data_IF_322703002921
#
_entry.id   IF_322703002921
#
_cell.length_a   1.000
_cell.length_b   1.000
_cell.length_c   1.000
_cell.angle_alpha   90.00
_cell.angle_beta   90.00
_cell.angle_gamma   90.00
#
_symmetry.space_group_name_H-M   'P 1'
#
loop_
_entity.id
_entity.type
_entity.pdbx_description
1 polymer ?
#
# COMPACT_ATOMS: atom_id res chain seq x y z
N UNK A 1 2.02 -26.83 20.04
CA UNK A 1 2.86 -27.19 21.35
C UNK A 1 4.12 -27.73 20.03
N UNK A 2 5.02 -26.76 19.95
CA UNK A 2 6.22 -26.63 18.69
C UNK A 2 5.07 -26.47 17.31
N UNK A 3 5.72 -25.28 16.62
CA UNK A 3 6.10 -24.11 16.43
C UNK A 3 7.87 -24.42 16.61
N UNK A 4 8.39 -24.37 15.41
CA UNK A 4 9.83 -24.19 14.98
C UNK A 4 10.35 -25.77 13.87
N UNK A 5 9.72 -25.34 12.44
CA UNK A 5 10.88 -25.87 11.24
C UNK A 5 9.91 -25.64 10.12
N UNK A 6 10.11 -24.22 9.45
CA UNK A 6 10.55 -23.66 8.43
C UNK A 6 11.58 -22.74 8.45
N UNK A 7 12.45 -23.10 9.13
CA UNK A 7 14.20 -22.31 9.38
C UNK A 7 15.12 -22.80 9.46
N UNK A 8 14.92 -24.24 8.69
CA UNK A 8 16.21 -25.06 8.20
C UNK A 8 16.75 -25.76 7.35
N UNK A 9 16.85 -25.15 6.05
CA UNK A 9 17.44 -25.54 4.95
C UNK A 9 18.62 -24.84 4.15
N UNK A 10 18.80 -24.25 4.71
CA UNK A 10 20.48 -23.30 3.81
C UNK A 10 21.79 -23.13 5.02
N UNK A 11 21.66 -24.01 6.22
CA UNK A 11 23.51 -24.13 6.97
C UNK A 11 23.49 -24.89 7.27
N UNK A 12 23.91 -26.17 6.45
CA UNK A 12 25.07 -27.23 6.78
C UNK A 12 25.42 -27.70 5.79
N UNK A 13 26.90 -27.66 5.15
CA UNK A 13 27.44 -29.07 4.45
C UNK A 13 27.21 -28.27 2.82
N UNK A 14 28.46 -27.54 2.80
CA UNK A 14 30.26 -27.93 2.57
C UNK A 14 31.02 -26.84 3.04
N UNK A 15 31.79 -27.35 3.69
CA UNK A 15 33.28 -26.12 3.85
C UNK A 15 34.06 -27.69 3.55
N UNK A 16 34.55 -27.55 2.05
CA UNK A 16 35.79 -28.41 1.19
C UNK A 16 35.79 -27.37 -0.05
N UNK A 17 37.29 -27.45 0.58
CA UNK A 17 38.04 -26.38 -0.78
C UNK A 17 37.85 -27.27 -1.98
N UNK A 18 38.07 -26.55 -3.42
CA UNK A 18 38.20 -26.58 -4.79
C UNK A 18 37.94 -25.85 -5.14
N UNK A 19 39.19 -25.58 -5.62
CA UNK A 19 39.75 -24.35 -6.44
C UNK A 19 39.41 -24.54 -7.70
N UNK A 20 38.23 -24.06 -7.96
CA UNK A 20 37.61 -24.60 -9.63
C UNK A 20 37.01 -23.13 -10.08
N UNK A 21 37.53 -22.44 -11.05
CA UNK A 21 36.78 -21.78 -12.05
C UNK A 21 35.64 -21.31 -12.10
N UNK A 22 35.77 -20.06 -11.66
CA UNK A 22 34.60 -19.19 -11.74
C UNK A 22 33.79 -18.67 -13.22
N UNK A 23 33.46 -20.05 -14.13
CA UNK A 23 32.76 -19.36 -15.23
C UNK A 23 31.80 -18.52 -14.61
N UNK A 24 31.74 -17.08 -14.80
CA UNK A 24 30.76 -16.47 -14.61
C UNK A 24 29.82 -16.74 -15.61
N UNK A 25 29.01 -17.61 -15.45
CA UNK A 25 27.45 -17.46 -16.14
C UNK A 25 26.98 -16.65 -15.78
N UNK A 26 26.82 -15.42 -16.87
CA UNK A 26 26.48 -13.88 -16.52
C UNK A 26 25.00 -14.54 -17.39
N UNK A 27 24.12 -15.19 -16.38
CA UNK A 27 22.79 -14.97 -17.36
C UNK A 27 22.30 -13.63 -17.31
N UNK A 28 22.55 -12.94 -18.29
CA UNK A 28 22.22 -11.46 -18.40
C UNK A 28 20.39 -11.68 -19.24
N UNK A 29 19.56 -11.33 -18.00
CA UNK A 29 18.16 -11.18 -18.36
C UNK A 29 17.89 -11.20 -19.27
N UNK A 30 16.74 -10.73 -20.49
CA UNK A 30 16.77 -10.27 -21.81
C UNK A 30 16.82 -8.79 -21.36
N UNK A 31 17.05 -7.98 -22.06
CA UNK A 31 17.52 -6.18 -22.45
C UNK A 31 15.62 -5.78 -22.41
N UNK A 32 15.10 -6.02 -21.41
CA UNK A 32 14.09 -5.33 -21.49
C UNK A 32 13.85 -4.19 -20.71
N UNK A 33 13.34 -2.73 -21.09
CA UNK A 33 12.95 -1.60 -20.94
C UNK A 33 12.89 -1.48 -19.64
N UNK A 34 11.73 -2.58 -18.83
CA UNK A 34 11.14 -2.67 -17.93
C UNK A 34 12.52 -3.19 -16.77
N UNK A 35 13.43 -3.50 -16.70
CA UNK A 35 14.65 -3.62 -15.71
C UNK A 35 15.81 -2.73 -16.11
N UNK A 36 15.56 -1.58 -17.09
CA UNK A 36 16.63 -0.35 -17.41
C UNK A 36 15.52 0.56 -16.74
N UNK A 37 16.96 1.73 -15.71
CA UNK A 37 15.78 2.48 -15.16
C UNK A 37 16.13 3.68 -16.33
N UNK A 38 14.87 4.70 -15.71
CA UNK A 38 15.08 5.94 -16.81
C UNK A 38 16.40 6.85 -16.03
N UNK A 39 16.59 8.03 -16.67
CA UNK A 39 17.62 8.48 -16.73
C UNK A 39 17.51 9.67 -15.35
N UNK A 40 16.30 9.78 -14.74
CA UNK A 40 16.11 10.42 -14.07
C UNK A 40 14.17 9.99 -12.97
N UNK A 41 14.27 10.80 -11.95
CA UNK A 41 12.73 10.56 -11.08
C UNK A 41 11.84 11.54 -12.15
N UNK A 42 10.58 11.58 -11.92
CA UNK A 42 10.05 12.78 -12.37
C UNK A 42 9.56 13.86 -11.03
N UNK A 43 9.81 15.29 -11.46
CA UNK A 43 9.33 16.03 -11.11
C UNK A 43 8.20 16.42 -10.42
N UNK A 44 8.37 16.71 -8.55
CA UNK A 44 7.27 17.02 -7.93
C UNK A 44 7.05 18.05 -6.94
N UNK A 45 7.67 19.03 -7.15
CA UNK A 45 7.82 20.38 -6.40
C UNK A 45 7.23 21.11 -7.44
N UNK A 46 6.06 21.15 -8.45
CA UNK A 46 5.37 22.32 -9.21
C UNK A 46 4.49 22.69 -8.37
N UNK A 47 4.50 24.28 -8.43
CA UNK A 47 3.82 25.37 -7.98
C UNK A 47 1.99 24.97 -8.16
N UNK A 48 1.68 24.02 -8.60
CA UNK A 48 -0.06 23.85 -8.40
C UNK A 48 0.05 21.98 -8.94
N UNK A 49 -1.11 21.81 -8.20
CA UNK A 49 -1.66 20.25 -8.54
C UNK A 49 -1.75 20.08 -10.37
N UNK A 50 -2.29 20.95 -10.59
CA UNK A 50 -3.03 21.21 -11.92
C UNK A 50 -1.42 20.78 -13.17
N UNK A 51 -0.34 21.30 -12.51
CA UNK A 51 0.72 21.30 -13.28
C UNK A 51 1.86 20.23 -13.01
N UNK A 52 1.82 19.62 -11.76
CA UNK A 52 2.03 18.52 -11.29
C UNK A 52 1.64 17.26 -12.18
N UNK A 53 0.41 17.50 -12.16
CA UNK A 53 -0.51 16.41 -12.78
C UNK A 53 -0.38 16.52 -14.77
N UNK A 54 -0.36 17.52 -14.91
CA UNK A 54 0.29 17.62 -16.88
C UNK A 54 1.54 17.66 -16.65
N UNK A 55 2.62 17.43 -15.92
CA UNK A 55 4.02 17.57 -16.20
C UNK A 55 4.87 15.96 -16.21
N UNK A 56 3.79 15.38 -14.95
CA UNK A 56 3.60 14.13 -14.81
C UNK A 56 3.07 12.86 -15.94
N UNK A 57 2.07 13.73 -16.75
CA UNK A 57 1.36 12.73 -18.10
C UNK A 57 2.66 12.77 -18.85
N UNK A 58 3.45 13.99 -19.15
CA UNK A 58 4.37 14.37 -19.95
C UNK A 58 5.52 12.97 -19.73
N UNK A 59 6.23 12.83 -18.91
CA UNK A 59 6.74 12.33 -18.15
C UNK A 59 6.78 11.39 -18.71
N UNK A 60 5.59 10.70 -17.95
CA UNK A 60 5.20 9.10 -18.41
C UNK A 60 4.97 8.69 -19.66
N UNK A 61 4.30 9.66 -20.36
CA UNK A 61 4.61 8.97 -21.72
C UNK A 61 5.96 8.90 -22.47
N UNK A 62 6.86 9.35 -21.88
CA UNK A 62 8.44 9.48 -22.57
C UNK A 62 8.89 8.06 -21.47
N UNK A 63 9.04 7.98 -20.78
CA UNK A 63 9.18 6.83 -19.53
C UNK A 63 8.72 5.68 -19.20
N UNK A 64 7.39 5.28 -19.26
CA UNK A 64 6.76 4.37 -19.11
C UNK A 64 7.26 3.04 -20.20
N UNK A 65 6.99 2.46 -19.93
CA UNK A 65 7.32 1.19 -20.87
C UNK A 65 5.87 0.57 -20.21
N UNK A 66 4.93 0.37 -22.05
CA UNK A 66 3.32 -0.10 -21.80
C UNK A 66 3.35 -1.69 -21.88
N UNK A 67 2.36 -1.88 -21.21
CA UNK A 67 2.03 -3.41 -21.39
C UNK A 67 1.29 -3.45 -22.96
N UNK A 68 0.31 -2.75 -23.22
CA UNK A 68 -0.70 -3.16 -24.21
C UNK A 68 -0.50 -1.96 -25.36
N UNK A 69 -1.58 -1.84 -26.08
CA UNK A 69 -1.80 -1.04 -27.29
C UNK A 69 -2.57 0.14 -26.48
N UNK A 70 -3.79 0.07 -25.73
CA UNK A 70 -4.25 1.10 -25.27
C UNK A 70 -3.53 1.88 -23.98
N UNK A 71 -2.78 2.51 -24.32
CA UNK A 71 -2.22 3.37 -23.91
C UNK A 71 -2.42 4.38 -22.93
N UNK A 72 -3.61 4.70 -23.29
CA UNK A 72 -4.49 5.96 -22.60
C UNK A 72 -5.11 5.29 -21.37
N UNK A 73 -5.71 4.17 -21.32
CA UNK A 73 -5.96 3.16 -20.28
C UNK A 73 -5.40 3.06 -19.16
N UNK A 74 -3.70 2.59 -19.94
CA UNK A 74 -2.89 2.36 -18.63
C UNK A 74 -1.99 3.70 -18.08
N UNK A 75 -2.54 4.86 -18.89
CA UNK A 75 -1.64 5.96 -18.00
C UNK A 75 -2.49 6.13 -17.33
N UNK A 76 -4.18 6.39 -17.37
CA UNK A 76 -5.30 6.25 -16.81
C UNK A 76 -5.05 6.06 -15.90
N UNK A 77 -4.63 4.64 -15.36
CA UNK A 77 -4.74 3.99 -14.32
C UNK A 77 -3.47 4.34 -13.25
N UNK A 78 -1.88 4.76 -13.63
CA UNK A 78 -0.97 5.00 -12.95
C UNK A 78 -1.03 7.31 -12.99
N UNK A 79 -1.40 7.57 -13.37
CA UNK A 79 -1.60 8.50 -13.32
C UNK A 79 -2.15 9.64 -12.09
N UNK A 80 -1.59 10.60 -11.23
CA UNK A 80 -1.97 11.72 -10.60
C UNK A 80 -2.85 12.33 -10.70
N UNK A 81 -3.99 12.14 -9.77
CA UNK A 81 -5.59 12.79 -10.07
C UNK A 81 -5.95 14.17 -9.13
N UNK A 82 -7.13 14.63 -9.11
CA UNK A 82 -7.62 15.31 -8.12
C UNK A 82 -9.52 15.37 -8.57
N UNK A 83 -9.85 15.05 -7.48
CA UNK A 83 -11.54 14.96 -7.70
C UNK A 83 -11.82 16.29 -7.06
N UNK A 84 -12.48 16.98 -7.46
CA UNK A 84 -12.88 18.55 -7.08
C UNK A 84 -14.85 18.28 -6.85
N UNK A 85 -15.60 17.92 -5.69
CA UNK A 85 -17.17 17.83 -5.62
C UNK A 85 -17.87 19.45 -6.50
N UNK A 86 -18.68 19.39 -6.98
CA UNK A 86 -19.50 20.67 -6.86
C UNK A 86 -20.02 21.20 -6.06
N UNK A 87 -20.35 20.52 -4.52
CA UNK A 87 -20.72 21.17 -3.39
C UNK A 87 -19.77 20.55 -2.79
N UNK A 88 -18.61 21.05 -2.62
CA UNK A 88 -17.55 20.63 -1.27
C UNK A 88 -17.65 21.04 0.15
N UNK A 89 -17.77 20.68 0.90
CA UNK A 89 -17.62 20.25 2.63
C UNK A 89 -17.13 20.91 3.10
N UNK A 90 -15.67 21.77 2.96
CA UNK A 90 -14.72 22.19 2.70
C UNK A 90 -13.89 21.38 3.38
N UNK A 91 -13.58 20.45 3.21
CA UNK A 91 -12.76 19.09 4.07
C UNK A 91 -11.62 18.45 2.86
N UNK A 92 -10.53 18.48 2.78
CA UNK A 92 -9.72 17.82 1.97
C UNK A 92 -9.09 16.23 2.52
N UNK A 93 -8.64 15.41 1.18
CA UNK A 93 -7.83 14.34 1.35
C UNK A 93 -7.17 14.03 0.71
N UNK A 94 -5.78 13.81 1.05
CA UNK A 94 -4.49 13.24 0.26
C UNK A 94 -4.25 12.10 0.56
N UNK A 95 -4.20 11.62 -0.51
CA UNK A 95 -4.14 9.60 -0.37
C UNK A 95 -2.65 9.64 -1.32
N UNK A 96 -1.91 8.57 -0.17
CA UNK A 96 -0.52 8.30 -0.68
C UNK A 96 -0.42 6.98 -0.62
N UNK A 97 -0.31 6.28 -1.61
CA UNK A 97 -0.10 4.89 -2.29
C UNK A 97 1.42 4.13 -1.75
N UNK A 98 1.33 2.86 -1.55
CA UNK A 98 2.14 2.06 -1.23
C UNK A 98 3.59 1.65 -2.30
N UNK A 99 4.70 0.85 -1.82
CA UNK A 99 5.85 0.81 -2.64
C UNK A 99 5.50 0.29 -3.58
N UNK A 100 5.78 0.07 -4.80
CA UNK A 100 5.43 -0.20 -6.15
C UNK A 100 3.87 -0.41 -6.93
N UNK A 101 3.12 0.27 -6.27
CA UNK A 101 1.72 0.43 -6.66
C UNK A 101 1.57 1.74 -7.58
N UNK A 102 0.11 2.06 -7.90
CA UNK A 102 0.14 3.73 -8.16
C UNK A 102 -1.22 4.58 -7.30
N UNK A 103 -1.78 5.31 -8.09
CA UNK A 103 -2.78 6.11 -7.98
C UNK A 103 -4.14 4.94 -8.14
N UNK A 104 -3.85 4.32 -8.94
CA UNK A 104 -5.44 2.66 -8.81
C UNK A 104 -5.54 2.46 -7.97
N UNK A 105 -4.69 2.36 -6.76
CA UNK A 105 -5.36 1.50 -5.37
C UNK A 105 -6.19 2.63 -4.40
N UNK A 106 -6.17 3.92 -4.79
CA UNK A 106 -7.42 4.28 -4.45
C UNK A 106 -9.03 4.84 -5.02
N UNK A 107 -8.73 4.09 -6.69
CA UNK A 107 -10.08 4.32 -7.11
C UNK A 107 -11.33 4.23 -6.73
N UNK A 108 -11.74 3.15 -5.77
CA UNK A 108 -12.73 3.00 -5.22
C UNK A 108 -12.82 3.88 -4.16
N UNK A 109 -11.72 4.36 -3.35
CA UNK A 109 -11.93 4.91 -2.17
C UNK A 109 -11.76 6.64 -2.43
N UNK A 110 -11.18 7.02 -3.46
CA UNK A 110 -11.20 8.65 -3.91
C UNK A 110 -12.75 8.87 -3.86
N UNK A 111 -13.49 8.04 -4.92
CA UNK A 111 -14.40 7.98 -5.24
C UNK A 111 -15.76 8.37 -4.42
N UNK A 112 -15.65 7.65 -3.13
CA UNK A 112 -16.18 7.46 -2.30
C UNK A 112 -16.36 8.90 -1.22
N UNK A 113 -14.61 9.44 -1.22
CA UNK A 113 -14.43 10.58 -0.86
C UNK A 113 -15.21 11.68 -1.43
N UNK A 114 -15.34 11.74 -2.95
CA UNK A 114 -15.87 12.71 -3.81
C UNK A 114 -17.21 12.62 -3.57
N UNK A 115 -17.84 11.66 -3.42
CA UNK A 115 -19.09 11.61 -3.17
C UNK A 115 -19.73 12.02 -1.89
N UNK A 116 -19.05 12.47 -1.26
CA UNK A 116 -19.36 12.75 0.23
C UNK A 116 -18.64 14.39 0.09
N UNK A 117 -18.62 14.68 -0.88
CA UNK A 117 -18.69 16.35 -0.54
C UNK A 117 -16.89 16.66 -0.51
N UNK A 118 -16.17 15.30 -0.27
CA UNK A 118 -14.22 15.85 0.05
C UNK A 118 -13.89 16.27 -1.19
N UNK A 119 -12.57 17.42 -1.35
CA UNK A 119 -11.97 17.25 -2.25
C UNK A 119 -10.74 16.41 -1.89
N UNK A 120 -10.48 15.77 -3.42
CA UNK A 120 -9.41 14.76 -3.04
C UNK A 120 -8.17 14.76 -4.08
N UNK A 121 -6.84 14.46 -4.20
CA UNK A 121 -5.72 14.51 -4.20
C UNK A 121 -5.22 12.98 -4.34
N UNK A 122 -4.81 12.33 -5.17
CA UNK A 122 -4.00 11.10 -5.29
C UNK A 122 -2.67 11.01 -5.97
N UNK A 123 -1.58 11.23 -4.75
CA UNK A 123 -0.40 11.21 -5.57
C UNK A 123 0.12 9.89 -6.20
N UNK A 124 1.28 10.33 -7.06
CA UNK A 124 2.01 9.09 -7.85
C UNK A 124 3.76 9.35 -7.21
N UNK A 125 4.09 8.50 -6.52
CA UNK A 125 5.36 8.82 -5.49
C UNK A 125 6.69 8.55 -6.98
N UNK A 126 7.46 8.90 -6.49
CA UNK A 126 8.82 8.72 -7.72
C UNK A 126 9.18 7.86 -7.92
N UNK A 127 9.56 7.20 -8.65
CA UNK A 127 9.67 5.90 -9.40
C UNK A 127 8.55 4.91 -9.46
N UNK A 128 7.53 5.54 -9.08
CA UNK A 128 6.44 4.64 -9.63
C UNK A 128 5.63 4.72 -11.22
N UNK A 129 4.71 4.43 -11.44
CA UNK A 129 3.80 4.34 -12.70
C UNK A 129 4.53 3.96 -14.02
N UNK A 130 6.11 3.57 -14.15
CA UNK A 130 6.90 3.57 -15.43
C UNK A 130 7.13 2.40 -15.93
N UNK A 131 8.42 2.08 -14.73
CA UNK A 131 8.96 0.53 -15.05
C UNK A 131 9.54 0.21 -13.61
N UNK A 132 9.67 -0.82 -13.14
CA UNK A 132 10.07 -1.17 -11.99
C UNK A 132 11.08 -1.09 -11.53
N UNK A 133 12.13 -0.85 -12.63
CA UNK A 133 13.71 -0.35 -12.47
C UNK A 133 13.52 1.30 -12.18
N UNK A 134 12.63 2.10 -12.22
CA UNK A 134 12.83 3.23 -11.66
C UNK A 134 12.53 3.76 -9.81
N UNK A 135 12.44 2.54 -9.29
CA UNK A 135 12.90 2.33 -8.01
C UNK A 135 13.79 2.57 -7.66
N UNK A 136 14.98 2.44 -8.26
CA UNK A 136 16.41 2.13 -8.04
C UNK A 136 17.09 3.62 -8.23
N UNK A 137 16.03 4.95 -8.02
CA UNK A 137 16.24 6.19 -8.31
C UNK A 137 15.86 7.14 -7.07
N UNK A 138 14.92 6.73 -6.93
CA UNK A 138 14.45 8.20 -5.50
C UNK A 138 15.22 7.82 -4.36
N UNK A 139 14.89 8.79 -3.11
CA UNK A 139 15.86 8.69 -1.90
C UNK A 139 14.58 8.30 -1.05
N UNK A 140 14.47 8.16 0.15
CA UNK A 140 13.39 8.58 1.03
C UNK A 140 12.82 9.79 1.12
N UNK A 141 13.86 11.10 0.90
CA UNK A 141 13.94 12.17 0.80
C UNK A 141 12.69 12.67 -0.05
N UNK A 142 12.94 12.08 -1.07
CA UNK A 142 11.92 12.69 -2.42
C UNK A 142 10.35 12.17 -2.04
N UNK A 143 10.40 10.70 -1.34
CA UNK A 143 9.11 10.33 -1.08
C UNK A 143 8.35 11.21 -0.10
N UNK A 144 9.21 11.91 0.78
CA UNK A 144 8.96 12.85 1.73
C UNK A 144 8.60 13.75 1.47
N UNK A 145 9.58 14.38 0.38
CA UNK A 145 9.47 15.99 -0.14
C UNK A 145 8.03 16.15 -1.23
N UNK A 146 7.75 14.86 -1.86
CA UNK A 146 6.41 14.81 -2.46
C UNK A 146 5.07 15.22 -1.49
N UNK A 147 5.43 14.30 -0.51
CA UNK A 147 4.12 14.56 0.57
C UNK A 147 3.86 15.80 0.97
N UNK A 148 5.26 16.31 1.88
CA UNK A 148 5.14 17.54 2.57
C UNK A 148 4.78 18.99 1.28
N UNK A 149 5.32 19.09 0.08
CA UNK A 149 5.09 19.61 -0.81
C UNK A 149 3.42 19.71 -1.65
N UNK A 150 2.88 18.78 -1.32
CA UNK A 150 1.25 18.48 -1.52
C UNK A 150 0.56 18.62 -0.68
N UNK A 151 0.94 18.08 0.48
CA UNK A 151 -0.06 18.98 1.89
C UNK A 151 0.13 20.46 2.06
N UNK A 152 1.37 21.05 1.91
CA UNK A 152 1.16 22.40 1.93
C UNK A 152 0.64 23.10 0.65
N UNK A 153 0.41 22.86 -0.64
CA UNK A 153 -0.79 23.14 -1.83
C UNK A 153 -1.58 22.92 -1.40
N UNK A 154 -2.00 21.59 -0.76
CA UNK A 154 -3.60 21.02 -0.20
C UNK A 154 -4.16 22.11 0.91
N UNK A 155 -3.37 22.62 2.00
CA UNK A 155 -3.86 22.81 3.22
C UNK A 155 -4.23 24.82 2.50
N UNK A 156 -4.14 25.06 1.37
CA UNK A 156 -4.30 26.23 1.00
C UNK A 156 -5.46 26.77 0.52
N UNK A 157 -6.30 25.39 0.21
CA UNK A 157 -8.07 24.81 -1.07
C UNK A 157 -8.20 24.26 0.27
N UNK A 158 -8.63 24.09 1.41
CA UNK A 158 -9.40 23.27 2.02
C UNK A 158 -9.34 23.93 3.64
N UNK A 159 -10.29 23.75 4.31
CA UNK A 159 -10.60 24.28 5.58
C UNK A 159 -9.58 23.35 6.94
N UNK A 160 -9.97 21.81 6.15
CA UNK A 160 -9.18 20.80 7.38
C UNK A 160 -8.94 19.74 6.07
N UNK A 161 -7.58 19.10 6.50
CA UNK A 161 -6.98 18.00 5.42
C UNK A 161 -6.68 17.00 6.36
N UNK A 162 -7.45 15.99 6.00
CA UNK A 162 -6.69 14.63 6.03
C UNK A 162 -5.98 14.06 5.40
N UNK A 163 -5.29 13.30 5.76
CA UNK A 163 -4.27 12.06 5.11
C UNK A 163 -4.60 10.47 5.32
N UNK A 164 -4.15 10.27 4.22
CA UNK A 164 -4.45 8.48 3.49
C UNK A 164 -3.59 7.90 3.02
N UNK A 165 -2.95 7.02 3.58
CA UNK A 165 -1.52 6.01 3.35
C UNK A 165 -2.40 4.97 2.83
N UNK A 166 -1.98 3.94 2.08
CA UNK A 166 -1.72 2.48 1.79
C UNK A 166 -0.48 2.07 1.99
N UNK A 167 -0.33 0.90 2.48
CA UNK A 167 1.10 0.30 2.65
C UNK A 167 2.01 1.17 2.93
N UNK A 168 3.42 1.04 2.48
CA UNK A 168 4.35 2.22 2.97
C UNK A 168 3.73 3.91 3.14
N UNK A 169 3.16 4.34 2.21
CA UNK A 169 2.34 5.67 2.09
C UNK A 169 1.60 5.53 3.75
N UNK A 170 1.08 4.85 4.52
CA UNK A 170 1.34 5.01 5.94
C UNK A 170 2.47 5.45 6.44
N UNK A 171 3.01 4.75 6.20
CA UNK A 171 4.70 5.42 7.17
C UNK A 171 4.83 6.89 6.51
N UNK A 172 4.72 7.38 5.65
CA UNK A 172 5.14 8.65 4.93
C UNK A 172 4.20 9.89 5.66
N UNK A 173 2.65 9.29 5.60
CA UNK A 173 1.58 10.67 5.75
C UNK A 173 1.94 10.10 7.42
N UNK A 174 1.84 9.12 8.37
CA UNK A 174 1.87 8.94 9.79
C UNK A 174 3.01 9.88 9.92
N UNK A 175 4.26 9.85 9.84
CA UNK A 175 5.56 10.71 10.19
C UNK A 175 4.73 11.82 9.81
N UNK A 176 4.52 12.11 8.27
CA UNK A 176 4.45 13.75 8.86
C UNK A 176 3.13 14.48 9.49
N UNK A 177 1.88 13.77 9.56
CA UNK A 177 1.01 14.15 10.34
C UNK A 177 1.84 14.17 11.85
N UNK A 178 2.63 13.53 12.56
CA UNK A 178 3.10 13.40 13.88
C UNK A 178 3.93 14.91 14.00
N UNK A 179 4.56 15.37 13.17
CA UNK A 179 5.46 16.34 13.36
C UNK A 179 4.55 17.77 12.74
N UNK A 180 2.94 17.60 12.31
CA UNK A 180 2.39 18.88 11.71
C UNK A 180 1.09 18.61 12.60
N UNK A 181 0.55 19.58 12.97
CA UNK A 181 -0.44 19.96 13.65
C UNK A 181 -1.35 20.14 13.40
N UNK A 182 -1.66 20.73 12.07
CA UNK A 182 -3.05 21.16 11.34
C UNK A 182 -3.42 20.18 10.71
N UNK A 183 -2.62 18.94 10.20
CA UNK A 183 -3.46 17.48 9.78
C UNK A 183 -4.96 17.62 10.76
N UNK A 184 -6.03 17.34 10.17
CA UNK A 184 -7.15 16.77 10.55
C UNK A 184 -7.32 15.14 11.34
N UNK A 185 -7.13 14.49 10.86
CA UNK A 185 -6.45 13.27 11.16
C UNK A 185 -5.88 12.14 9.88
N UNK A 186 -6.01 10.96 10.12
CA UNK A 186 -5.50 9.44 9.55
C UNK A 186 -5.97 8.89 9.16
N UNK A 187 -6.15 8.04 7.65
CA UNK A 187 -7.06 7.29 7.09
C UNK A 187 -5.87 6.45 6.41
N UNK A 188 -5.74 5.13 7.06
CA UNK A 188 -4.33 4.23 7.23
C UNK A 188 -4.80 3.30 6.56
N UNK A 189 -4.70 2.55 5.14
CA UNK A 189 -5.05 1.04 4.31
C UNK A 189 -3.89 0.04 4.69
N UNK A 190 -3.93 -1.11 5.52
CA UNK A 190 -2.61 -1.85 5.36
C UNK A 190 -1.92 -1.82 5.70
N UNK A 191 -1.23 -0.59 7.37
CA UNK A 191 -0.57 0.39 7.46
C UNK A 191 0.71 -0.43 7.71
N UNK A 192 1.83 -0.54 6.54
CA UNK A 192 3.89 -1.16 6.43
C UNK A 192 4.10 -0.82 7.63
N UNK A 193 4.42 -0.61 8.91
CA UNK A 193 4.69 0.07 9.98
C UNK A 193 5.84 -1.08 10.36
N UNK A 194 5.38 -2.74 10.57
CA UNK A 194 6.35 -3.33 10.70
C UNK A 194 6.18 -4.47 9.70
N UNK A 195 7.20 -4.84 9.31
CA UNK A 195 7.23 -5.83 8.48
C UNK A 195 7.51 -7.26 8.86
N UNK A 196 6.85 -8.20 8.12
CA UNK A 196 7.16 -10.03 8.40
C UNK A 196 8.51 -9.69 8.43
N UNK A 197 9.09 -10.21 7.24
CA UNK A 197 10.40 -10.28 7.07
C UNK A 197 11.42 -9.78 8.20
N UNK A 198 12.07 -10.18 8.76
CA UNK A 198 12.95 -9.62 9.38
C UNK A 198 14.65 -9.31 8.49
N UNK A 199 15.33 -9.86 7.66
CA UNK A 199 15.51 -9.63 6.27
C UNK A 199 15.73 -8.59 5.55
N UNK A 200 14.19 -7.48 5.68
CA UNK A 200 14.59 -6.61 4.97
C UNK A 200 15.25 -4.95 5.55
N UNK A 201 15.77 -5.44 6.92
CA UNK A 201 16.52 -4.26 7.25
C UNK A 201 18.00 -4.54 7.03
N UNK A 202 18.08 -5.66 5.96
CA UNK A 202 19.28 -5.57 5.02
C UNK A 202 19.60 -4.95 4.04
N UNK A 203 18.15 -5.08 3.47
CA UNK A 203 18.12 -4.28 2.10
C UNK A 203 18.61 -2.96 1.37
N UNK A 204 19.09 -2.22 2.68
CA UNK A 204 19.34 -0.71 2.13
C UNK A 204 20.61 -0.96 2.13
N UNK A 205 21.79 -2.31 2.61
CA UNK A 205 22.95 -2.69 2.30
C UNK A 205 22.88 -3.41 0.90
N UNK A 206 22.24 -4.37 1.03
CA UNK A 206 22.23 -5.15 -0.31
C UNK A 206 21.77 -4.52 -1.59
N UNK A 207 21.15 -3.23 -1.50
CA UNK A 207 20.51 -2.41 -2.80
C UNK A 207 21.84 -1.66 -3.11
N UNK A 208 23.16 -2.23 -2.78
CA UNK A 208 24.48 -1.46 -3.07
C UNK A 208 25.01 -2.70 -3.91
N UNK A 209 24.85 -3.74 -3.93
CA UNK A 209 25.28 -4.90 -4.89
C UNK A 209 24.29 -5.70 -5.38
N UNK A 210 22.85 -6.07 -5.34
CA UNK A 210 22.16 -6.30 -5.70
C UNK A 210 20.81 -5.59 -6.37
N UNK A 211 20.53 -5.24 -7.37
CA UNK A 211 19.66 -4.71 -7.66
C UNK A 211 17.79 -5.38 -7.74
N UNK A 212 18.05 -6.32 -7.28
CA UNK A 212 16.35 -7.14 -7.58
C UNK A 212 16.11 -7.57 -6.34
N UNK A 213 15.46 -7.63 -5.47
CA UNK A 213 15.09 -8.24 -4.29
C UNK A 213 14.29 -9.16 -5.06
N UNK A 214 13.03 -9.08 -6.06
CA UNK A 214 12.59 -10.03 -6.94
C UNK A 214 12.08 -9.46 -8.08
N UNK A 215 12.26 -10.79 -9.21
CA UNK A 215 12.47 -10.25 -10.19
C UNK A 215 11.00 -11.01 -11.39
N UNK A 216 10.06 -10.58 -11.59
CA UNK A 216 8.90 -11.16 -11.73
C UNK A 216 8.64 -10.65 -13.39
N UNK A 217 7.69 -11.66 -14.23
CA UNK A 217 6.80 -10.80 -15.42
C UNK A 217 6.14 -9.99 -15.44
N UNK A 218 6.14 -8.89 -15.55
CA UNK A 218 5.55 -7.57 -16.05
C UNK A 218 3.70 -7.67 -16.44
N UNK A 219 2.70 -8.08 -15.81
CA UNK A 219 1.78 -8.35 -16.53
C UNK A 219 1.00 -7.17 -16.22
N UNK A 220 1.10 -6.54 -15.03
CA UNK A 220 0.28 -5.82 -13.88
C UNK A 220 0.36 -4.55 -14.76
N UNK A 221 -0.45 -3.57 -15.46
CA UNK A 221 -0.64 -2.38 -15.75
C UNK A 221 -0.33 -1.28 -14.71
N UNK A 222 -1.10 -1.31 -13.70
CA UNK A 222 -1.61 -1.02 -12.73
C UNK A 222 -0.36 -0.96 -11.42
N UNK A 223 0.44 -1.49 -11.16
CA UNK A 223 1.22 -1.41 -10.39
C UNK A 223 2.50 -2.94 -10.97
N UNK A 224 3.83 -2.46 -10.22
CA UNK A 224 4.70 -3.59 -10.70
C UNK A 224 4.67 -4.44 -9.90
N UNK A 225 5.20 -5.75 -10.61
CA UNK A 225 5.29 -7.40 -9.82
C UNK A 225 6.56 -7.99 -9.78
N UNK A 226 6.96 -6.87 -10.16
CA UNK A 226 8.91 -6.80 -9.89
C UNK A 226 9.08 -5.84 -8.28
N UNK A 227 10.49 -6.31 -7.25
CA UNK A 227 10.35 -5.62 -6.67
C UNK A 227 12.45 -5.34 -6.51
N UNK A 228 12.60 -4.10 -6.82
CA UNK A 228 14.11 -3.12 -6.31
C UNK A 228 14.40 -3.56 -5.48
N UNK A 229 15.52 -3.88 -4.84
CA UNK A 229 16.17 -4.16 -4.07
C UNK A 229 16.42 -2.69 -3.13
N UNK A 230 16.35 -1.19 -3.85
CA UNK A 230 17.07 -0.21 -3.35
C UNK A 230 15.33 0.51 -3.00
N UNK A 231 14.50 -0.10 -3.74
CA UNK A 231 12.73 0.57 -3.57
C UNK A 231 12.43 -0.70 -2.12
N UNK A 232 13.10 -1.48 -1.85
CA UNK A 232 12.62 -2.50 -0.71
C UNK A 232 13.39 -1.63 1.01
N UNK A 233 14.81 -1.26 0.29
CA UNK A 233 15.73 -0.44 1.02
C UNK A 233 14.98 0.76 1.76
N UNK A 234 14.02 1.58 0.89
CA UNK A 234 13.61 2.85 0.92
C UNK A 234 12.32 2.34 1.81
N UNK A 235 11.42 1.46 1.66
CA UNK A 235 10.05 0.79 2.99
C UNK A 235 11.02 0.94 4.11
N UNK A 236 12.03 0.26 4.49
CA UNK A 236 12.79 -0.15 5.79
C UNK A 236 13.06 1.09 6.05
N UNK A 237 13.81 1.84 5.19
CA UNK A 237 14.06 3.61 6.08
C UNK A 237 12.87 4.07 6.68
N UNK A 238 11.71 3.82 5.76
CA UNK A 238 10.24 4.49 6.22
C UNK A 238 9.67 4.11 7.65
N UNK A 239 9.77 2.85 7.35
CA UNK A 239 9.70 2.08 8.89
C UNK A 239 10.66 2.60 10.17
N UNK A 240 11.75 2.60 9.60
CA UNK A 240 12.68 3.25 10.97
C UNK A 240 12.39 4.77 11.07
N UNK A 241 12.47 5.50 10.32
CA UNK A 241 11.94 6.94 10.62
C UNK A 241 10.57 7.15 10.96
N UNK A 242 9.44 6.09 10.40
CA UNK A 242 8.10 6.40 11.66
C UNK A 242 8.23 5.75 13.05
N UNK A 243 9.01 4.84 13.22
CA UNK A 243 9.94 4.20 14.45
C UNK A 243 10.67 5.39 15.36
N UNK A 244 11.36 6.06 15.04
CA UNK A 244 12.06 6.71 15.16
C UNK A 244 11.29 8.04 15.65
N UNK A 245 10.01 8.55 15.06
CA UNK A 245 9.22 9.37 15.16
C UNK A 245 8.16 9.57 16.37
N UNK A 246 7.78 7.60 16.73
CA UNK A 246 6.90 7.27 17.15
C UNK A 246 7.32 7.56 18.92
N UNK A 247 8.72 7.21 18.67
CA UNK A 247 9.06 6.94 20.13
C UNK A 247 9.13 7.76 21.01
N UNK A 248 9.55 9.61 20.55
CA UNK A 248 8.72 10.63 21.13
C UNK A 248 7.51 11.59 21.02
N UNK A 249 6.88 10.82 19.67
CA UNK A 249 5.33 11.64 19.88
C UNK A 249 4.34 10.68 19.94
N UNK A 250 3.62 11.25 20.07
CA UNK A 250 1.91 10.18 20.00
C UNK A 250 1.15 10.54 18.71
N UNK A 251 0.44 9.85 17.76
CA UNK A 251 -0.86 10.35 17.01
C UNK A 251 -2.22 10.95 17.82
N UNK A 252 -1.99 11.93 18.18
CA UNK A 252 -3.35 12.34 19.21
C UNK A 252 -4.36 12.73 18.33
N UNK A 253 -3.76 12.84 16.91
CA UNK A 253 -5.74 13.37 15.85
C UNK A 253 -6.36 11.56 15.59
N UNK A 254 -7.69 12.01 15.43
CA UNK A 254 -8.14 11.03 15.14
C UNK A 254 -7.35 10.03 13.88
N UNK A 255 -7.79 8.84 14.13
CA UNK A 255 -6.87 7.67 12.97
C UNK A 255 -7.63 6.82 13.10
N UNK A 256 -8.03 6.32 11.65
CA UNK A 256 -8.54 4.80 11.01
C UNK A 256 -7.26 4.48 10.35
N UNK A 257 -7.67 2.98 10.90
CA UNK A 257 -6.62 1.70 10.66
C UNK A 257 -7.27 0.63 9.78
N UNK A 258 -7.18 -0.18 9.04
CA UNK A 258 -7.63 -1.21 8.20
C UNK A 258 -6.35 -2.08 7.85
N UNK A 259 -6.94 -3.33 7.93
CA UNK A 259 -5.56 -4.49 8.42
C UNK A 259 -6.46 -6.11 8.37
N UNK A 260 -5.68 -6.75 7.44
CA UNK A 260 -6.07 -7.96 7.47
C UNK A 260 -5.66 -9.05 8.13
N UNK A 261 -6.05 -9.89 9.17
CA UNK A 261 -5.08 -10.42 10.18
C UNK A 261 -4.22 -11.42 9.13
N UNK A 262 -4.46 -11.96 8.15
CA UNK A 262 -3.54 -12.81 7.47
C UNK A 262 -2.61 -12.33 6.36
N UNK A 263 -2.44 -10.63 6.96
CA UNK A 263 -1.53 -9.74 5.67
C UNK A 263 -0.46 -10.53 5.78
N UNK A 264 0.08 -10.67 4.21
CA UNK A 264 1.62 -11.47 4.19
C UNK A 264 2.77 -11.03 4.31
N UNK A 265 2.01 -9.24 4.15
CA UNK A 265 3.56 -8.34 4.37
C UNK A 265 4.19 -7.95 5.24
N UNK A 266 2.98 -7.75 6.08
CA UNK A 266 3.20 -6.83 7.21
C UNK A 266 2.70 -7.86 8.64
N UNK A 267 3.48 -7.32 9.55
CA UNK A 267 3.07 -8.23 11.03
C UNK A 267 1.69 -7.38 12.28
N UNK A 268 0.39 -8.19 11.49
CA UNK A 268 -0.50 -7.83 12.23
C UNK A 268 -0.41 -7.36 13.42
N UNK A 269 -0.25 -8.61 14.59
CA UNK A 269 0.32 -8.19 15.65
C UNK A 269 1.05 -7.11 16.24
N UNK A 270 2.30 -6.99 15.47
CA UNK A 270 2.88 -5.57 15.67
C UNK A 270 2.26 -4.18 15.57
N UNK A 271 2.07 -4.58 14.60
CA UNK A 271 0.79 -3.33 14.17
C UNK A 271 -0.47 -3.21 15.06
N UNK A 272 -0.88 -3.81 15.04
CA UNK A 272 -2.16 -3.18 16.74
C UNK A 272 -1.42 -2.55 17.66
N UNK A 273 -0.30 -3.75 17.78
CA UNK A 273 0.54 -3.15 19.59
C UNK A 273 1.11 -1.65 19.64
N UNK A 274 0.97 -1.01 18.38
CA UNK A 274 1.94 0.02 17.67
C UNK A 274 0.87 1.05 18.23
N UNK A 275 -0.41 0.77 16.90
CA UNK A 275 -1.85 1.28 17.48
C UNK A 275 -2.15 1.31 19.21
N UNK A 276 -1.85 0.41 20.05
CA UNK A 276 -3.18 0.78 20.86
C UNK A 276 -1.54 1.35 21.81
N UNK A 277 -0.89 1.42 21.44
CA UNK A 277 0.16 2.39 22.33
C UNK A 277 0.81 3.66 22.00
N UNK A 278 0.71 3.83 20.40
CA UNK A 278 0.84 5.55 19.99
C UNK A 278 -0.13 5.95 19.24
N UNK A 279 -1.20 5.81 18.80
CA UNK A 279 -2.49 6.24 18.58
C UNK A 279 -3.14 6.80 19.96
N UNK A 280 -2.91 7.90 20.49
CA UNK A 280 -3.84 8.03 21.58
C UNK A 280 -5.02 8.58 21.68
N UNK A 281 -5.73 9.38 20.36
CA UNK A 281 -6.86 10.15 20.00
C UNK A 281 -8.11 8.84 20.41
N UNK A 282 -9.46 9.49 20.87
CA UNK A 282 -10.24 8.57 21.30
C UNK A 282 -11.42 7.86 20.70
N UNK A 283 -11.22 9.06 19.13
CA UNK A 283 -11.91 8.45 18.63
C UNK A 283 -11.29 7.92 16.94
N UNK A 284 -9.95 6.91 17.45
CA UNK A 284 -8.99 6.52 16.19
C UNK A 284 -9.97 5.18 16.64
N UNK A 285 -10.07 4.20 15.27
CA UNK A 285 -10.27 3.25 15.21
C UNK A 285 -9.62 2.30 14.44
N UNK A 286 -9.61 0.76 14.88
CA UNK A 286 -8.38 -0.21 14.07
C UNK A 286 -10.10 -1.36 13.20
N UNK A 287 -10.50 -1.04 12.61
CA UNK A 287 -11.14 -2.17 11.71
C UNK A 287 -9.75 -3.81 11.56
N UNK A 288 -9.99 -4.36 11.82
CA UNK A 288 -9.55 -5.85 11.42
C UNK A 288 -10.57 -6.83 10.93
N UNK A 289 -9.73 -7.12 9.77
CA UNK A 289 -10.28 -8.09 8.88
C UNK A 289 -9.94 -9.83 9.03
N UNK A 290 -10.79 -10.78 9.82
CA UNK A 290 -10.16 -11.82 10.81
C UNK A 290 -11.15 -11.86 11.72
N UNK A 291 -10.32 -12.94 12.42
CA UNK A 291 -11.37 -13.58 13.79
C UNK A 291 -10.56 -13.27 15.28
N UNK A 292 -9.60 -12.43 15.12
CA UNK A 292 -9.24 -12.59 16.41
C UNK A 292 -10.10 -10.98 17.06
N UNK A 293 -10.48 -11.30 17.97
CA UNK A 293 -10.52 -10.20 18.93
C UNK A 293 -9.67 -9.42 19.92
N UNK A 294 -9.58 -8.44 20.18
CA UNK A 294 -8.85 -7.92 21.13
C UNK A 294 -9.96 -6.72 22.01
N UNK A 295 -9.68 -6.90 23.19
CA UNK A 295 -10.15 -5.86 24.19
C UNK A 295 -9.74 -4.56 24.42
N UNK A 296 -10.22 -3.65 22.80
CA UNK A 296 -10.00 -2.53 23.08
C UNK A 296 -11.32 -1.68 22.35
N UNK A 297 -11.82 -0.78 22.82
CA UNK A 297 -13.21 0.15 22.34
C UNK A 297 -12.98 0.57 21.59
N UNK A 298 -12.22 1.01 21.06
CA UNK A 298 -11.60 1.08 19.02
C UNK A 298 -11.43 0.41 18.09
N UNK A 299 -11.78 -0.89 18.83
CA UNK A 299 -11.61 -2.15 17.98
C UNK A 299 -13.22 -2.19 17.17
N UNK A 300 -12.83 -2.54 15.50
CA UNK A 300 -14.04 -2.86 14.89
C UNK A 300 -13.60 -4.70 13.97
N UNK A 301 -14.11 -5.42 14.59
CA UNK A 301 -13.77 -6.84 13.84
C UNK A 301 -14.39 -6.93 12.53
N UNK A 302 -14.20 -7.62 11.78
CA UNK A 302 -14.98 -8.09 10.50
C UNK A 302 -14.69 -9.35 9.74
N UNK A 303 -15.36 -10.43 10.19
CA UNK A 303 -15.08 -11.54 9.78
C UNK A 303 -14.56 -11.81 8.50
N UNK A 304 -13.54 -12.44 7.96
CA UNK A 304 -12.63 -13.23 6.95
C UNK A 304 -13.22 -14.28 6.62
N UNK A 305 -13.57 -15.43 7.34
CA UNK A 305 -14.47 -16.72 7.11
C UNK A 305 -15.46 -16.66 6.40
N UNK A 306 -15.58 -16.36 5.24
CA UNK A 306 -16.95 -16.33 4.10
C UNK A 306 -17.39 -17.05 3.58
N UNK A 307 -17.79 -18.66 3.84
CA UNK A 307 -17.39 -19.55 2.46
C UNK A 307 -18.99 -19.21 1.86
N UNK A 308 -19.90 -18.56 1.88
CA UNK A 308 -20.75 -17.74 1.34
C UNK A 308 -20.34 -17.19 -0.18
N UNK A 309 -18.54 -16.21 0.07
CA UNK A 309 -18.02 -15.88 -0.90
C UNK A 309 -16.97 -16.09 -1.24
N UNK A 310 -16.46 -17.64 -0.88
CA UNK A 310 -15.89 -18.12 -0.82
C UNK A 310 -14.11 -17.58 -1.08
N UNK A 311 -14.48 -16.95 0.48
CA UNK A 311 -12.85 -16.18 1.43
C UNK A 311 -12.56 -17.07 2.35
N UNK A 312 -11.40 -17.54 2.97
CA UNK A 312 -11.08 -17.75 3.73
C UNK A 312 -10.05 -16.48 4.95
N UNK A 313 -9.43 -15.89 3.91
CA UNK A 313 -8.89 -14.71 4.67
C UNK A 313 -8.84 -13.23 3.44
N UNK A 314 -8.69 -12.23 4.64
CA UNK A 314 -7.81 -10.92 3.53
C UNK A 314 -6.40 -11.19 3.77
N UNK A 315 -6.19 -10.52 2.50
CA UNK A 315 -4.52 -10.31 1.80
C UNK A 315 -4.70 -8.68 2.39
N UNK A 316 -3.37 -8.76 1.81
CA UNK A 316 -2.54 -7.12 2.50
C UNK A 316 -3.39 -6.14 1.01
N UNK A 317 -4.26 -6.23 -0.21
CA UNK A 317 -4.87 -5.31 -0.51
C UNK A 317 -5.95 -5.05 -0.11
N UNK A 318 -6.70 -6.58 -0.07
CA UNK A 318 -7.81 -6.48 0.60
C UNK A 318 -8.58 -4.97 0.97
N UNK A 319 -8.24 -4.32 1.87
CA UNK A 319 -8.75 -3.14 2.15
C UNK A 319 -9.74 -2.02 1.33
N UNK A 320 -8.93 -2.12 0.01
CA UNK A 320 -8.07 -1.08 -0.86
C UNK A 320 -9.65 -1.15 -2.11
N UNK A 321 -10.18 -2.00 -2.40
CA UNK A 321 -11.19 -2.47 -3.43
C UNK A 321 -12.87 -3.07 -3.22
N UNK A 322 -13.40 -2.22 -3.90
CA UNK A 322 -15.15 -2.98 -4.39
C UNK A 322 -15.00 -4.35 -4.83
N UNK A 323 -16.19 -4.96 -4.66
CA UNK A 323 -16.28 -6.65 -5.19
C UNK A 323 -16.31 -6.13 -6.43
N UNK A 324 -17.00 -4.84 -7.57
CA UNK A 324 -16.98 -4.68 -8.85
C UNK A 324 -15.88 -3.72 -9.47
N UNK A 325 -15.12 -3.66 -8.74
CA UNK A 325 -13.47 -3.16 -9.34
C UNK A 325 -13.07 -3.50 -10.42
N UNK A 326 -13.21 -3.05 -11.45
CA UNK A 326 -12.30 -3.60 -13.00
C UNK A 326 -11.29 -4.59 -12.58
N UNK A 327 -9.83 -4.17 -12.31
CA UNK A 327 -9.06 -4.76 -12.03
C UNK A 327 -8.99 -5.66 -10.91
N UNK A 328 -9.48 -5.25 -9.70
CA UNK A 328 -9.22 -5.96 -8.99
C UNK A 328 -10.48 -6.85 -8.17
N UNK A 329 -11.67 -6.40 -8.39
CA UNK A 329 -12.98 -7.10 -7.55
C UNK A 329 -12.64 -8.24 -8.12
N UNK A 330 -14.30 -9.25 -8.08
CA UNK A 330 -13.60 -10.54 -7.47
C UNK A 330 -14.07 -11.20 -9.20
N UNK A 331 -14.21 -10.54 -10.13
CA UNK A 331 -14.19 -10.60 -11.35
C UNK A 331 -13.23 -9.73 -12.64
N UNK A 332 -12.39 -9.28 -11.50
CA UNK A 332 -11.20 -8.26 -11.98
C UNK A 332 -10.30 -8.92 -13.22
N UNK A 333 -9.61 -7.85 -13.92
CA UNK A 333 -9.23 -8.07 -14.93
C UNK A 333 -7.11 -8.79 -14.61
N UNK A 334 -7.01 -8.26 -13.20
CA UNK A 334 -5.57 -8.31 -12.29
C UNK A 334 -6.14 -9.38 -11.39
N UNK A 335 -6.21 -10.47 -11.53
CA UNK A 335 -6.56 -11.34 -10.50
C UNK A 335 -5.07 -12.42 -10.30
N UNK A 336 -4.73 -12.61 -8.90
CA UNK A 336 -3.53 -13.75 -8.95
C UNK A 336 -4.21 -15.07 -8.37
N UNK A 337 -3.70 -15.60 -8.94
CA UNK A 337 -4.45 -17.37 -8.87
C UNK A 337 -3.26 -18.08 -8.60
N UNK A 338 -3.55 -18.70 -7.55
CA UNK A 338 -1.94 -20.14 -7.35
C UNK A 338 -2.65 -21.68 -6.78
N UNK A 339 -1.78 -22.43 -7.20
CA UNK A 339 -2.37 -23.81 -7.00
C UNK A 339 -1.16 -24.62 -5.54
N UNK A 340 -1.79 -25.48 -4.65
CA UNK A 340 -0.78 -26.04 -3.87
C UNK A 340 -0.55 -27.25 -4.27
N UNK A 341 0.27 -27.62 -4.16
CA UNK A 341 0.70 -29.26 -4.98
C UNK A 341 1.08 -29.76 -3.39
N UNK A 342 0.87 -31.58 -3.64
CA UNK A 342 0.74 -32.66 -2.67
C UNK A 342 1.49 -32.06 -1.39
N UNK A 343 2.61 -32.09 -1.91
CA UNK A 343 4.03 -31.26 -0.82
C UNK A 343 3.95 -30.02 -0.05
N UNK A 344 2.83 -29.51 -0.56
CA UNK A 344 2.05 -27.70 0.15
C UNK A 344 3.17 -26.99 -0.10
N UNK A 345 3.51 -26.95 -1.53
CA UNK A 345 4.55 -26.27 -2.23
C UNK A 345 3.53 -25.32 -3.14
N UNK A 346 3.43 -23.70 -2.98
CA UNK A 346 2.65 -22.71 -3.88
C UNK A 346 3.35 -22.42 -5.28
N UNK A 347 2.53 -22.40 -6.17
CA UNK A 347 3.03 -22.41 -7.26
C UNK A 347 1.87 -20.88 -8.25
N UNK A 348 2.44 -20.02 -8.99
CA UNK A 348 1.17 -19.38 -9.65
C UNK A 348 0.71 -19.70 -10.86
N UNK A 349 -0.12 -19.34 -11.06
CA UNK A 349 -0.76 -20.08 -12.63
C UNK A 349 -1.96 -18.96 -12.93
N UNK A 350 -1.98 -19.31 -14.23
CA UNK A 350 -3.16 -18.53 -14.99
C UNK A 350 -4.54 -18.66 -14.04
N UNK A 351 -5.01 -17.48 -13.88
CA UNK A 351 -6.40 -17.93 -13.32
C UNK A 351 -7.61 -18.46 -14.21
N UNK A 352 -7.93 -19.64 -13.80
CA UNK A 352 -9.40 -20.24 -14.07
C UNK A 352 -10.02 -19.88 -14.60
N UNK A 353 -10.93 -19.94 -15.97
CA UNK A 353 -12.47 -19.42 -15.75
C UNK A 353 -13.40 -20.12 -15.28
N UNK A 354 -13.19 -20.08 -13.55
CA UNK A 354 -14.06 -20.47 -12.63
C UNK A 354 -15.40 -19.39 -12.20
N UNK A 355 -16.22 -19.90 -11.61
CA UNK A 355 -17.14 -19.60 -11.27
C UNK A 355 -16.86 -19.08 -9.68
N UNK A 356 -16.36 -20.37 -9.29
CA UNK A 356 -16.11 -20.24 -7.69
C UNK A 356 -14.51 -20.30 -7.39
N UNK A 357 -13.81 -19.57 -7.22
CA UNK A 357 -12.87 -19.28 -6.61
C UNK A 357 -12.45 -19.45 -5.36
N UNK A 358 -11.93 -19.97 -4.20
CA UNK A 358 -11.65 -19.51 -3.07
C UNK A 358 -10.43 -18.41 -2.83
N UNK A 359 -10.37 -17.53 -2.03
CA UNK A 359 -9.87 -16.16 -1.98
C UNK A 359 -8.99 -16.21 -0.69
N UNK A 360 -8.07 -15.60 -0.52
CA UNK A 360 -7.05 -15.44 0.46
C UNK A 360 -6.07 -14.63 0.99
N UNK A 361 -5.24 -14.55 1.95
CA UNK A 361 -4.17 -13.90 2.03
C UNK A 361 -2.92 -14.68 0.81
N UNK A 362 -2.03 -13.65 -0.33
CA UNK A 362 -1.47 -14.51 -0.83
C UNK A 362 -0.40 -15.31 -0.08
N UNK A 363 0.18 -16.79 -0.66
CA UNK A 363 0.64 -17.75 0.01
C UNK A 363 -0.03 -18.23 0.89
N UNK A 364 -1.08 -18.05 1.35
CA UNK A 364 -2.36 -19.05 2.33
C UNK A 364 -3.17 -19.59 1.61
N UNK A 365 -3.03 -20.01 0.37
CA UNK A 365 -3.78 -20.96 0.04
C UNK A 365 -3.79 -22.50 0.32
N UNK A 366 -5.09 -22.98 0.79
CA UNK A 366 -5.93 -24.35 1.01
C UNK A 366 -6.05 -25.23 -0.14
N UNK A 367 -4.78 -26.21 0.43
CA UNK A 367 -5.08 -27.63 -0.85
C UNK A 367 -6.37 -28.23 -1.16
N UNK A 368 -7.12 -27.84 -0.28
CA UNK A 368 -9.04 -28.29 -0.15
C UNK A 368 -9.66 -27.69 -1.56
N UNK A 369 -9.26 -26.65 -1.95
CA UNK A 369 -9.36 -25.74 -3.17
C UNK A 369 -8.83 -26.09 -4.34
N UNK A 370 -7.81 -26.86 -4.34
CA UNK A 370 -7.15 -27.21 -5.59
C UNK A 370 -6.40 -26.17 -6.30
N UNK A 371 -7.04 -24.71 -6.67
CA UNK A 371 -7.17 -23.54 -6.89
C UNK A 371 -7.19 -22.38 -6.26
N UNK A 372 -6.78 -20.92 -5.48
CA UNK A 372 -7.41 -20.36 -4.99
C UNK A 372 -7.02 -18.88 -5.77
N UNK A 373 -7.07 -17.85 -4.98
CA UNK A 373 -6.79 -16.53 -5.70
C UNK A 373 -6.70 -15.66 -4.13
N UNK A 374 -5.60 -14.71 -4.47
CA UNK A 374 -5.05 -13.83 -3.63
C UNK A 374 -6.72 -13.09 -3.24
N UNK A 375 -7.11 -12.69 -2.68
CA UNK A 375 -8.15 -12.00 -1.68
C UNK A 375 -7.92 -10.56 -1.98
N UNK A 376 -8.52 -9.83 -3.52
CA UNK A 376 -8.14 -8.41 -4.17
C UNK A 376 -8.83 -6.90 -3.52
N UNK A 377 -10.11 -7.40 -3.07
CA UNK A 377 -11.17 -6.92 -3.02
C UNK A 377 -11.90 -6.74 -1.43
N UNK A 378 -12.29 -5.85 -1.07
CA UNK A 378 -13.15 -5.91 0.28
C UNK A 378 -14.52 -6.17 0.18
N UNK A 379 -15.30 -7.33 0.99
CA UNK A 379 -16.14 -7.90 1.06
C UNK A 379 -17.09 -7.01 2.01
N UNK A 380 -16.62 -6.06 2.79
CA UNK A 380 -17.09 -5.15 3.67
C UNK A 380 -16.85 -3.52 3.40
N UNK A 381 -16.77 -3.51 1.89
CA UNK A 381 -16.37 -2.23 1.67
C UNK A 381 -16.69 -1.14 1.92
N UNK A 382 -18.53 -1.13 1.80
CA UNK A 382 -19.55 -0.01 2.11
C UNK A 382 -19.27 0.59 4.09
N UNK A 383 -19.04 -0.70 4.29
CA UNK A 383 -19.38 -0.76 5.57
C UNK A 383 -18.05 -0.53 6.21
N UNK A 384 -16.77 -0.57 5.86
CA UNK A 384 -15.56 0.26 5.87
C UNK A 384 -15.73 1.72 5.82
N UNK A 385 -16.24 2.26 4.92
CA UNK A 385 -16.17 3.32 3.96
C UNK A 385 -17.32 3.98 5.23
N UNK A 386 -18.12 3.50 5.69
CA UNK A 386 -18.87 3.73 6.79
C UNK A 386 -18.51 4.53 7.99
N UNK A 387 -17.58 3.40 8.29
CA UNK A 387 -16.59 3.62 10.05
C UNK A 387 -15.72 4.86 9.44
N UNK A 388 -15.03 4.91 8.29
CA UNK A 388 -14.03 6.23 7.53
C UNK A 388 -14.89 7.31 8.19
N UNK A 389 -16.07 7.45 7.32
CA UNK A 389 -16.67 9.01 7.79
C UNK A 389 -17.88 8.56 9.18
N UNK A 390 -17.71 8.11 10.03
CA UNK A 390 -17.93 8.29 11.49
C UNK A 390 -16.54 9.10 11.96
N UNK A 391 -15.43 8.10 11.97
CA UNK A 391 -14.21 9.12 12.23
C UNK A 391 -13.63 10.52 12.34
N UNK A 392 -14.25 10.61 10.63
CA UNK A 392 -13.87 11.89 10.15
C UNK A 392 -15.03 12.69 10.46
N UNK A 393 -16.16 12.16 10.65
CA UNK A 393 -17.28 13.45 11.17
C UNK A 393 -17.32 13.69 12.60
N UNK A 394 -17.04 12.78 13.31
CA UNK A 394 -16.64 12.76 15.35
C UNK A 394 -15.79 14.36 15.50
N UNK A 395 -14.67 15.16 14.24
CA UNK A 395 -13.90 15.91 14.30
C UNK A 395 -15.01 17.27 14.02
N UNK A 396 -16.22 17.18 13.20
CA UNK A 396 -16.24 18.44 13.12
C UNK A 396 -17.59 19.13 14.34
N UNK A 397 -17.86 18.22 15.39
CA UNK A 397 -18.86 18.51 16.32
C UNK A 397 -17.51 19.52 17.55
N UNK A 398 -16.01 18.94 17.13
CA UNK A 398 -15.50 19.71 18.17
C UNK A 398 -14.92 21.18 17.80
N UNK A 399 -14.88 21.93 16.58
CA UNK A 399 -14.23 22.96 15.90
C UNK A 399 -16.13 23.76 16.76
N UNK A 400 -17.20 23.06 16.96
CA UNK A 400 -18.54 24.04 17.29
C UNK A 400 -18.71 24.46 18.79
N UNK A 401 -17.71 23.50 19.75
CA UNK A 401 -17.50 23.19 20.92
C UNK A 401 -16.68 24.21 21.60
N UNK A 402 -15.22 24.03 21.06
CA UNK A 402 -14.25 25.59 21.02
C UNK A 402 -14.72 26.75 21.07
N UNK A 403 -15.92 27.12 20.17
CA UNK A 403 -16.87 28.76 19.58
C UNK A 403 -17.71 29.05 20.61
N UNK A 404 -18.08 27.95 21.01
CA UNK A 404 -19.44 27.74 22.29
C UNK A 404 -18.84 28.13 23.66
N UNK A 405 -17.59 28.05 24.00
CA UNK A 405 -16.76 28.46 25.30
C UNK A 405 -16.72 29.70 25.35
N UNK A 406 -16.52 30.94 24.59
CA UNK A 406 -15.25 31.77 24.08
C UNK A 406 -16.80 33.10 24.69
N UNK A 407 -17.97 32.77 24.49
CA UNK A 407 -19.09 33.97 25.03
C UNK A 407 -19.45 34.11 26.40
#
# INVERSE_FOLDING_TARGET
MKMLDVASQFVRQYLLLSLSTLLVACSSAPDSPMYQSSPSIAEYQQPSFGLYVSETREWLKENRVFHGDDKEKELAAVMPYELIPDNPNGEGVLLVHGLGDSPYSFSDIAQSFYNQGYRVRVLLLPGHGTRPADLMLPELSDWNGIVDHHVALFETKVDKLWLGGFSTGTNLVTTHSAQNPSISGLILFSPAFVSKDPLVKYATFASKFIDWADRDTELNYSRYDSLAMHGAGLYYQSTQELAETLETETIDVPAILMMSEADELISSKAVYDLFHSSFTHPNSQLIWYGEKQYADERFVLFPMNRPDLYIHTGSHISPLYREGNPLYGKDGEMRRCGKVNEEDEFSAIVCPEMNNVWHSAWGLLYREDAVGARLSWNPYFDETMARVFEVMGSSAQRSEAKTATKE
#
